data_IF_129912387631
#
_entry.id   IF_129912387631
#
_cell.length_a   1.000
_cell.length_b   1.000
_cell.length_c   1.000
_cell.angle_alpha   90.00
_cell.angle_beta   90.00
_cell.angle_gamma   90.00
#
_symmetry.space_group_name_H-M   'P 1'
#
loop_
_entity.id
_entity.type
_entity.pdbx_description
1 polymer ?
#
# COMPACT_ATOMS: atom_id res chain seq x y z
N UNK A 1 -12.15 -10.32 8.64
CA UNK A 1 -13.27 -8.62 9.33
C UNK A 1 -11.72 -7.80 9.17
N UNK A 2 -12.08 -6.60 8.30
CA UNK A 2 -10.84 -5.59 8.57
C UNK A 2 -10.66 -4.91 9.77
N UNK A 3 -11.91 -4.89 10.44
CA UNK A 3 -11.90 -3.75 11.61
C UNK A 3 -11.24 -4.18 12.96
N UNK A 4 -10.49 -5.89 12.81
CA UNK A 4 -9.42 -6.49 13.78
C UNK A 4 -8.10 -6.32 13.55
N UNK A 5 -7.61 -5.24 12.31
CA UNK A 5 -6.61 -5.11 12.00
C UNK A 5 -5.39 -4.91 13.49
N UNK A 6 -6.28 -3.76 13.71
CA UNK A 6 -5.24 -3.27 15.07
C UNK A 6 -4.87 -4.53 16.31
N UNK A 7 -5.82 -5.15 16.48
CA UNK A 7 -5.88 -6.47 17.25
C UNK A 7 -4.52 -7.67 17.01
N UNK A 8 -4.40 -7.48 16.07
CA UNK A 8 -3.25 -8.31 15.27
C UNK A 8 -1.86 -7.31 15.54
N UNK A 9 -1.65 -6.81 16.00
CA UNK A 9 -0.51 -5.99 15.97
C UNK A 9 -0.29 -6.80 17.95
N UNK A 10 1.32 -6.32 17.88
CA UNK A 10 2.29 -7.30 19.22
C UNK A 10 1.49 -8.91 19.47
N UNK A 11 1.13 -9.44 18.74
CA UNK A 11 1.07 -11.45 18.67
C UNK A 11 1.82 -11.82 17.98
N UNK A 12 2.13 -13.07 18.32
CA UNK A 12 2.90 -13.60 17.53
C UNK A 12 3.13 -13.54 15.73
N UNK A 13 1.68 -12.95 15.20
CA UNK A 13 1.25 -13.17 13.64
C UNK A 13 2.46 -11.59 13.31
N UNK A 14 2.99 -10.93 14.38
CA UNK A 14 3.72 -9.70 13.79
C UNK A 14 5.08 -10.05 14.74
N UNK A 15 5.92 -9.32 13.74
CA UNK A 15 7.39 -9.49 14.25
C UNK A 15 7.86 -8.00 15.13
N UNK A 16 6.76 -7.27 15.62
CA UNK A 16 6.89 -6.75 16.83
C UNK A 16 8.34 -5.53 16.97
N UNK A 17 8.12 -5.11 15.64
CA UNK A 17 9.33 -4.17 15.31
C UNK A 17 9.22 -2.87 15.47
N UNK A 18 10.56 -2.20 16.33
CA UNK A 18 10.33 -1.09 17.22
C UNK A 18 11.68 -0.32 16.22
N UNK A 19 11.11 1.63 16.42
CA UNK A 19 12.24 1.96 15.71
C UNK A 19 13.02 2.71 16.47
N UNK A 20 14.22 2.61 15.86
CA UNK A 20 15.14 3.56 16.64
C UNK A 20 14.43 4.71 17.70
N UNK A 21 15.12 5.10 18.94
CA UNK A 21 15.02 6.75 19.77
C UNK A 21 15.16 7.39 18.91
N UNK A 22 13.50 8.52 18.58
CA UNK A 22 13.56 9.97 18.07
C UNK A 22 13.53 10.75 18.64
N UNK A 23 14.22 12.13 18.78
CA UNK A 23 14.12 13.42 19.14
C UNK A 23 12.97 14.20 18.20
N UNK A 24 12.81 13.66 16.73
CA UNK A 24 11.86 14.35 16.28
C UNK A 24 10.52 13.73 15.70
N UNK A 25 10.25 12.31 16.35
CA UNK A 25 9.01 11.15 16.36
C UNK A 25 9.23 10.77 17.37
N UNK A 26 7.66 9.99 17.54
CA UNK A 26 7.03 9.15 18.53
C UNK A 26 7.61 9.86 19.59
N UNK A 27 7.36 10.87 20.31
CA UNK A 27 7.85 11.75 21.24
C UNK A 27 7.10 11.31 22.75
N UNK A 28 5.55 10.82 22.38
CA UNK A 28 4.86 9.85 23.47
C UNK A 28 4.62 9.17 23.55
N UNK A 29 5.75 8.31 22.83
CA UNK A 29 5.97 7.02 23.47
C UNK A 29 6.86 6.81 24.05
N UNK A 30 6.47 5.27 24.74
CA UNK A 30 7.79 4.69 25.87
C UNK A 30 8.90 5.20 25.40
N UNK A 31 9.92 5.25 25.30
CA UNK A 31 11.53 5.71 25.01
C UNK A 31 11.51 6.07 23.62
N UNK A 32 10.65 7.14 23.53
CA UNK A 32 10.58 7.85 22.12
C UNK A 32 10.76 6.83 20.84
N UNK A 33 10.18 5.30 20.94
CA UNK A 33 10.08 4.34 20.15
C UNK A 33 8.52 4.28 19.74
N UNK A 34 8.23 4.25 18.10
CA UNK A 34 7.12 3.56 17.79
C UNK A 34 7.29 2.15 17.76
N UNK A 35 5.91 1.95 18.25
CA UNK A 35 5.76 0.50 17.28
C UNK A 35 5.89 0.08 15.79
N UNK A 36 6.66 -0.61 15.03
CA UNK A 36 6.37 -0.76 13.56
C UNK A 36 5.73 -2.09 13.25
N UNK A 37 4.60 -1.84 13.02
CA UNK A 37 4.16 -3.60 13.08
C UNK A 37 3.99 -4.23 11.61
N UNK A 38 5.05 -5.30 11.02
CA UNK A 38 4.92 -5.80 10.06
C UNK A 38 4.26 -7.42 10.30
N UNK A 39 4.09 -8.33 9.33
CA UNK A 39 3.11 -9.39 9.33
C UNK A 39 4.22 -10.66 9.60
N UNK A 40 3.94 -11.56 10.16
CA UNK A 40 4.97 -13.14 10.81
C UNK A 40 3.92 -14.06 10.32
N UNK A 41 3.24 -13.83 9.27
CA UNK A 41 2.98 -15.10 8.83
C UNK A 41 2.95 -15.62 7.35
N UNK A 42 1.92 -16.28 6.74
CA UNK A 42 2.28 -16.77 5.17
C UNK A 42 1.20 -15.25 4.42
N UNK A 43 1.60 -14.65 3.75
CA UNK A 43 1.06 -13.29 2.99
C UNK A 43 1.29 -12.38 3.27
N UNK A 44 2.09 -12.49 4.65
CA UNK A 44 3.11 -11.11 5.51
C UNK A 44 1.86 -10.17 5.75
N UNK A 45 2.55 -8.88 5.23
CA UNK A 45 1.73 -7.68 5.66
C UNK A 45 0.25 -7.66 5.24
N UNK A 46 0.06 -8.48 4.55
CA UNK A 46 -1.75 -8.22 4.03
C UNK A 46 -2.42 -8.59 4.66
N UNK A 47 -2.11 -10.16 5.28
CA UNK A 47 -2.98 -10.25 6.36
C UNK A 47 -3.42 -9.52 7.40
N UNK A 48 -2.15 -8.39 7.98
CA UNK A 48 -1.97 -7.38 9.34
C UNK A 48 -2.87 -6.31 8.53
N UNK A 49 -2.82 -6.27 7.10
CA UNK A 49 -3.41 -4.83 6.77
C UNK A 49 -4.99 -4.30 7.21
N UNK A 50 -5.67 -3.05 6.54
CA UNK A 50 -6.57 -2.28 6.90
C UNK A 50 -7.55 -2.89 5.76
N UNK A 51 -7.71 -3.62 5.25
CA UNK A 51 -7.75 -3.78 3.37
C UNK A 51 -8.17 -2.78 2.68
N UNK A 52 -7.51 -1.28 2.85
CA UNK A 52 -7.42 -0.56 2.07
C UNK A 52 -6.58 -0.89 0.84
N UNK A 53 -7.63 -0.60 -0.60
CA UNK A 53 -7.13 -0.51 -1.86
C UNK A 53 -6.89 0.42 -2.42
N UNK A 54 -5.75 1.30 -2.69
CA UNK A 54 -5.61 2.67 -3.28
C UNK A 54 -4.10 2.60 -4.07
N UNK A 55 -4.43 3.40 -5.22
CA UNK A 55 -3.33 3.43 -6.14
C UNK A 55 -2.81 4.72 -6.22
N UNK A 56 -1.43 5.06 -6.51
CA UNK A 56 -0.62 6.46 -6.30
C UNK A 56 -1.65 7.54 -7.37
N UNK A 57 -1.07 8.82 -7.41
CA UNK A 57 -1.84 9.57 -8.20
C UNK A 57 -0.71 9.20 -9.14
N UNK A 58 -1.13 9.55 -10.47
CA UNK A 58 -0.33 9.46 -11.84
C UNK A 58 0.69 10.37 -11.58
N UNK A 59 0.81 11.67 -10.89
CA UNK A 59 1.90 12.23 -10.80
C UNK A 59 3.31 11.97 -9.99
N UNK A 60 3.05 11.10 -8.85
CA UNK A 60 4.10 10.06 -8.39
C UNK A 60 4.62 9.03 -9.09
N UNK A 61 4.16 8.90 -10.83
CA UNK A 61 5.03 7.82 -11.59
C UNK A 61 5.32 8.90 -12.45
N UNK A 62 4.65 9.71 -13.23
CA UNK A 62 5.05 10.37 -14.08
C UNK A 62 6.41 11.19 -14.16
N UNK A 63 7.06 11.73 -14.96
CA UNK A 63 8.30 12.52 -15.36
C UNK A 63 7.93 13.92 -15.65
N UNK A 64 6.93 14.37 -15.29
CA UNK A 64 6.50 15.83 -15.42
C UNK A 64 7.74 17.37 -14.91
N UNK A 65 7.90 18.01 -15.28
CA UNK A 65 9.34 18.84 -14.48
C UNK A 65 9.27 19.50 -13.40
N UNK A 66 8.06 19.55 -12.74
CA UNK A 66 8.10 20.36 -11.58
C UNK A 66 7.37 19.77 -10.40
N UNK A 67 7.59 18.46 -10.06
CA UNK A 67 7.64 18.17 -8.97
C UNK A 67 8.19 17.21 -8.55
N UNK A 68 8.75 17.21 -7.35
CA UNK A 68 9.96 16.00 -6.51
C UNK A 68 10.08 15.11 -6.49
N UNK A 69 9.16 14.24 -6.75
CA UNK A 69 8.96 12.70 -6.54
C UNK A 69 7.95 11.91 -7.85
N UNK A 70 8.89 11.17 -8.38
CA UNK A 70 8.68 10.65 -9.90
C UNK A 70 9.10 9.34 -10.34
N UNK A 71 8.81 8.94 -10.10
CA UNK A 71 9.90 7.00 -10.19
C UNK A 71 10.88 7.33 -11.95
N UNK A 72 9.83 7.21 -12.88
CA UNK A 72 10.61 8.02 -14.26
C UNK A 72 11.73 8.88 -13.99
N UNK A 73 11.46 10.42 -13.52
CA UNK A 73 12.68 10.83 -13.52
C UNK A 73 14.04 10.47 -12.44
N UNK A 74 13.35 9.71 -11.49
CA UNK A 74 14.88 8.71 -10.77
C UNK A 74 15.53 8.28 -11.58
N UNK A 75 15.32 8.06 -12.64
CA UNK A 75 15.85 7.08 -13.42
C UNK A 75 15.79 5.61 -13.25
N UNK A 76 14.20 5.41 -13.40
CA UNK A 76 13.50 4.36 -13.79
C UNK A 76 13.03 4.10 -15.02
N UNK A 77 13.60 4.12 -16.25
CA UNK A 77 12.70 4.03 -17.58
C UNK A 77 11.62 2.77 -17.40
N UNK A 78 10.67 3.31 -17.75
CA UNK A 78 9.22 2.24 -17.92
C UNK A 78 8.45 2.26 -16.76
N UNK A 79 8.66 3.31 -15.80
CA UNK A 79 7.92 3.30 -14.35
C UNK A 79 7.26 4.52 -14.62
N UNK A 80 6.78 5.09 -15.83
CA UNK A 80 5.43 5.90 -16.02
C UNK A 80 4.26 5.34 -15.76
N UNK A 81 3.19 6.28 -15.31
CA UNK A 81 1.77 6.06 -14.76
C UNK A 81 1.75 5.08 -16.12
N UNK A 82 1.35 4.70 -17.49
CA UNK A 82 0.98 4.45 -18.40
C UNK A 82 1.84 3.18 -18.59
N UNK A 83 3.21 2.89 -18.44
CA UNK A 83 3.58 1.77 -18.23
C UNK A 83 3.36 0.83 -17.09
N UNK A 84 3.05 1.39 -15.51
CA UNK A 84 2.55 0.76 -14.49
C UNK A 84 1.19 0.08 -14.78
N UNK A 85 0.05 0.99 -15.20
CA UNK A 85 -0.97 0.57 -15.15
C UNK A 85 -1.88 -0.78 -15.54
N UNK A 86 -1.15 -1.03 -16.69
CA UNK A 86 -1.11 -2.50 -16.97
C UNK A 86 -1.25 -3.85 -15.71
N UNK A 87 0.12 -3.42 -14.95
CA UNK A 87 -0.13 -4.49 -13.93
C UNK A 87 -1.04 -4.17 -12.83
N UNK A 88 -1.01 -3.12 -12.57
CA UNK A 88 -2.38 -2.84 -11.20
C UNK A 88 -3.86 -3.39 -11.69
N UNK A 89 -3.72 -3.74 -13.04
CA UNK A 89 -5.25 -4.07 -13.70
C UNK A 89 -5.13 -5.59 -14.02
N UNK A 90 -3.73 -5.96 -14.29
CA UNK A 90 -3.65 -7.39 -14.40
C UNK A 90 -3.84 -8.26 -12.96
N UNK A 91 -3.45 -7.50 -11.55
CA UNK A 91 -3.77 -8.04 -10.41
C UNK A 91 -5.15 -8.29 -9.85
N UNK A 92 -6.01 -6.75 -10.27
CA UNK A 92 -7.17 -6.47 -9.67
C UNK A 92 -8.37 -7.16 -10.31
N UNK A 93 -9.46 -7.25 -9.65
CA UNK A 93 -10.76 -7.83 -10.10
C UNK A 93 -11.37 -6.97 -9.32
N UNK A 94 -11.96 -5.75 -10.33
CA UNK A 94 -13.21 -5.07 -9.67
C UNK A 94 -14.65 -5.28 -9.26
N UNK A 95 -15.03 -5.17 -8.77
CA UNK A 95 -15.91 -6.06 -8.43
C UNK A 95 -17.45 -4.77 -8.08
N UNK A 96 -17.03 -3.79 -7.57
CA UNK A 96 -17.83 -2.28 -7.37
C UNK A 96 -18.63 -2.22 -9.12
N UNK A 97 -19.74 -2.37 -9.13
CA UNK A 97 -20.14 -2.16 -10.35
C UNK A 97 -19.87 -0.46 -11.14
N UNK A 98 -20.13 0.40 -10.56
CA UNK A 98 -19.99 1.76 -10.72
C UNK A 98 -18.25 2.00 -11.34
N UNK A 99 -17.51 1.32 -11.17
CA UNK A 99 -16.24 1.17 -10.88
C UNK A 99 -15.52 0.05 -12.30
N UNK A 100 -16.46 -0.81 -12.56
CA UNK A 100 -16.17 -2.32 -13.30
C UNK A 100 -15.82 -2.02 -14.73
N UNK A 101 -16.37 -1.03 -15.18
CA UNK A 101 -16.13 -0.63 -16.76
C UNK A 101 -15.40 0.57 -16.81
N UNK A 102 -14.45 1.14 -16.20
CA UNK A 102 -13.51 2.42 -15.91
C UNK A 102 -12.45 1.58 -16.95
N UNK A 103 -11.85 2.75 -17.78
CA UNK A 103 -10.91 2.59 -18.21
C UNK A 103 -9.31 1.94 -17.50
N UNK A 104 -9.22 2.16 -15.73
CA UNK A 104 -8.48 2.15 -15.25
C UNK A 104 -8.47 1.29 -13.87
N UNK A 105 -9.51 0.55 -14.31
CA UNK A 105 -9.48 -0.99 -13.43
C UNK A 105 -9.63 -2.12 -14.17
N UNK A 106 -9.06 -3.44 -13.55
CA UNK A 106 -9.33 -4.49 -14.36
C UNK A 106 -10.46 -5.60 -13.60
N UNK A 107 -10.78 -6.48 -14.56
CA UNK A 107 -12.04 -7.53 -13.68
C UNK A 107 -11.39 -8.79 -13.86
N UNK A 108 -10.41 -9.41 -14.32
CA UNK A 108 -9.85 -10.86 -14.26
C UNK A 108 -8.73 -11.36 -13.27
N UNK A 109 -8.42 -10.03 -12.81
CA UNK A 109 -6.97 -10.64 -11.58
C UNK A 109 -7.63 -11.59 -10.54
N UNK A 110 -6.94 -11.71 -9.36
CA UNK A 110 -7.23 -12.50 -8.23
C UNK A 110 -7.15 -11.73 -7.09
N UNK A 111 -6.86 -10.54 -7.16
CA UNK A 111 -7.34 -9.64 -6.02
C UNK A 111 -8.38 -8.94 -5.78
N UNK A 112 -9.25 -9.19 -5.31
CA UNK A 112 -10.73 -8.93 -5.66
C UNK A 112 -11.10 -7.38 -4.32
N UNK A 113 -11.70 -6.37 -5.63
CA UNK A 113 -11.85 -5.20 -4.70
C UNK A 113 -13.54 -5.10 -4.93
N UNK A 114 -13.62 -4.65 -3.46
CA UNK A 114 -14.88 -4.55 -3.24
C UNK A 114 -15.59 -3.89 -2.01
N UNK A 115 -16.55 -3.21 -1.76
CA UNK A 115 -17.20 -2.68 -0.47
C UNK A 115 -17.04 -3.90 0.38
N UNK A 116 -16.56 -3.23 1.71
CA UNK A 116 -16.94 -3.76 2.68
C UNK A 116 -18.32 -4.48 3.27
#
# INVERSE_FOLDING_TARGET
MPLMFPTLQLTPFDWQYKTEPGEKYCLGMNDKRCNWPRGKVLGGCSVLNAMLYIRGNKRDYDSVKNYVYRWESLGNPGWSYEDVLPYFKKSENMRIPEFRDDEYHGKDGYLSVEHF
#
